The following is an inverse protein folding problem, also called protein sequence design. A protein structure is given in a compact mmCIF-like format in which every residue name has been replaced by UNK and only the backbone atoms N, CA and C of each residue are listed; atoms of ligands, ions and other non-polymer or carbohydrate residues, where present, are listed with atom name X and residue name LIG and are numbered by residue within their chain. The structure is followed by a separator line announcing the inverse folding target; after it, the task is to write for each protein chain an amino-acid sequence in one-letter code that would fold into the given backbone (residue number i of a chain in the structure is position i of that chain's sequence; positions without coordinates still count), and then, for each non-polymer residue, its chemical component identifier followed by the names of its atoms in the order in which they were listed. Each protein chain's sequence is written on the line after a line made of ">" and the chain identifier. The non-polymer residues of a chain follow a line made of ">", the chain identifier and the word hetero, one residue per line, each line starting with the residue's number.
data_IF_223530679800
#
_entry.id   IF_223530679800
#
_cell.length_a   1.000
_cell.length_b   1.000
_cell.length_c   1.000
_cell.angle_alpha   90.00
_cell.angle_beta   90.00
_cell.angle_gamma   90.00
#
_symmetry.space_group_name_H-M   'P 1'
#
loop_
_entity.id
_entity.type
_entity.pdbx_description
1 polymer ?
#
# COMPACT_ATOMS: atom_id res chain seq x y z
N UNK A 1 20.08 -8.61 18.82
CA UNK A 1 18.78 -8.64 18.45
C UNK A 1 18.27 -9.59 17.17
N UNK A 2 17.25 -9.58 17.58
CA UNK A 2 17.09 -10.86 16.25
C UNK A 2 16.21 -9.71 15.36
N UNK A 3 16.84 -9.92 14.14
CA UNK A 3 16.29 -8.84 12.93
C UNK A 3 15.01 -9.03 13.19
N UNK A 4 14.31 -7.66 12.97
CA UNK A 4 12.83 -7.92 12.27
C UNK A 4 12.75 -8.40 11.21
N UNK A 5 12.08 -9.45 11.08
CA UNK A 5 11.71 -10.30 9.30
C UNK A 5 11.55 -9.03 8.48
N UNK A 6 12.10 -9.07 7.29
CA UNK A 6 11.77 -7.95 6.35
C UNK A 6 10.35 -8.19 5.66
N UNK A 7 9.91 -7.10 5.12
CA UNK A 7 8.16 -7.07 4.83
C UNK A 7 8.96 -7.93 3.52
N UNK A 8 8.22 -8.71 2.82
CA UNK A 8 8.82 -8.92 1.32
C UNK A 8 7.06 -8.28 0.19
N UNK A 9 7.09 -8.83 -0.90
CA UNK A 9 6.07 -8.05 -1.67
C UNK A 9 4.96 -8.70 -1.79
N UNK A 10 4.91 -10.03 -1.25
CA UNK A 10 3.74 -10.50 -1.18
C UNK A 10 2.98 -10.61 -0.19
N UNK A 11 3.64 -9.96 1.32
CA UNK A 11 2.97 -9.69 2.40
C UNK A 11 2.64 -8.38 1.84
N UNK A 12 2.68 -7.04 1.14
CA UNK A 12 2.57 -5.94 0.66
C UNK A 12 1.31 -6.25 0.29
N UNK A 13 1.34 -7.39 -1.29
CA UNK A 13 0.13 -7.35 -1.68
C UNK A 13 -1.12 -7.57 -1.13
N UNK A 14 -0.99 -8.89 -0.10
CA UNK A 14 -1.83 -9.42 1.01
C UNK A 14 -2.52 -8.91 1.65
N UNK A 15 -1.62 -7.33 2.24
CA UNK A 15 -1.91 -6.52 3.02
C UNK A 15 -2.64 -5.31 2.40
N UNK A 16 -2.64 -4.95 0.87
CA UNK A 16 -3.76 -4.00 -0.26
C UNK A 16 -4.57 -4.48 -0.33
N UNK A 17 -4.77 -5.93 -0.66
CA UNK A 17 -6.29 -7.08 -0.61
C UNK A 17 -6.60 -7.06 0.83
N UNK A 18 -6.25 -7.26 1.73
CA UNK A 18 -6.96 -7.72 2.87
C UNK A 18 -7.36 -6.33 3.15
N UNK A 19 -6.86 -4.54 3.04
CA UNK A 19 -7.44 -3.56 3.34
C UNK A 19 -8.51 -3.60 2.35
N UNK A 20 -8.60 -3.80 0.71
CA UNK A 20 -9.70 -3.57 0.29
C UNK A 20 -10.75 -4.10 0.09
N UNK A 21 -10.55 -5.49 0.60
CA UNK A 21 -11.75 -6.38 1.05
C UNK A 21 -12.23 -6.03 2.77
N UNK A 22 -11.86 -5.38 3.49
CA UNK A 22 -12.28 -4.84 4.94
C UNK A 22 -13.31 -3.53 4.45
N UNK A 23 -12.65 -2.42 3.78
CA UNK A 23 -13.18 -1.23 3.24
C UNK A 23 -14.23 -0.97 2.45
N UNK A 24 -14.40 -2.51 1.22
CA UNK A 24 -15.60 -2.94 0.91
C UNK A 24 -16.53 -3.57 1.55
N UNK A 25 -16.11 -4.12 2.48
CA UNK A 25 -17.72 -4.69 3.46
C UNK A 25 -17.79 -3.77 4.33
N UNK A 26 -19.33 -3.19 3.71
CA UNK A 26 -20.14 -2.39 4.17
C UNK A 26 -20.65 -2.37 5.35
N UNK A 27 -20.05 -3.36 6.26
CA UNK A 27 -20.49 -3.39 7.67
C UNK A 27 -19.45 -2.66 8.52
N UNK A 28 -18.92 -1.58 7.67
CA UNK A 28 -18.26 -0.79 8.88
C UNK A 28 -19.12 0.10 9.29
N UNK A 29 -19.69 -0.09 10.21
CA UNK A 29 -20.26 0.81 11.34
C UNK A 29 -19.32 2.19 11.55
N UNK A 30 -19.60 3.13 11.56
CA UNK A 30 -18.63 4.79 11.62
C UNK A 30 -18.07 4.80 13.44
N UNK A 31 -18.72 3.19 14.05
CA UNK A 31 -18.09 3.20 15.70
C UNK A 31 -16.82 2.29 15.93
N UNK A 32 -16.44 1.74 14.59
CA UNK A 32 -15.22 0.33 14.82
C UNK A 32 -14.17 1.61 15.58
N UNK A 33 -13.90 0.89 16.57
CA UNK A 33 -12.87 1.33 17.37
C UNK A 33 -11.12 0.95 16.00
N UNK A 34 -10.28 1.38 16.42
CA UNK A 34 -9.41 1.59 15.47
C UNK A 34 -8.62 -0.31 15.65
N UNK A 35 -8.84 -0.84 16.50
CA UNK A 35 -7.83 -1.86 17.08
C UNK A 35 -9.48 -2.95 16.45
N UNK A 36 -10.40 -3.02 16.28
CA UNK A 36 -11.24 -3.88 15.83
C UNK A 36 -10.91 -3.71 13.86
N UNK A 37 -10.91 -2.47 13.50
CA UNK A 37 -10.41 -2.50 11.90
C UNK A 37 -8.97 -3.58 11.47
N UNK A 38 -7.91 -3.25 12.72
CA UNK A 38 -6.76 -3.67 12.45
C UNK A 38 -6.27 -5.23 12.84
N UNK A 39 -7.50 -5.75 14.08
CA UNK A 39 -7.88 -6.79 14.35
C UNK A 39 -8.48 -7.95 13.00
N UNK A 40 -9.31 -7.06 12.53
CA UNK A 40 -9.53 -7.46 11.06
C UNK A 40 -8.48 -7.86 9.95
N UNK A 41 -7.69 -6.88 9.61
CA UNK A 41 -7.11 -6.75 8.78
C UNK A 41 -5.98 -8.03 8.99
N UNK A 42 -5.74 -8.18 10.55
CA UNK A 42 -4.75 -9.16 10.67
C UNK A 42 -4.98 -10.35 10.20
N UNK A 43 -6.61 -10.28 10.56
CA UNK A 43 -7.42 -11.78 10.24
C UNK A 43 -7.53 -12.17 8.92
N UNK A 44 -8.17 -11.18 7.85
CA UNK A 44 -7.88 -11.39 6.40
C UNK A 44 -6.56 -11.56 5.93
N UNK A 45 -5.14 -10.80 6.34
CA UNK A 45 -4.04 -11.07 6.21
C UNK A 45 -3.52 -12.53 6.18
N UNK A 46 -3.96 -13.07 7.59
CA UNK A 46 -3.19 -14.58 7.89
C UNK A 46 -4.37 -15.36 6.52
N UNK A 47 -5.73 -14.69 6.38
CA UNK A 47 -6.78 -16.01 5.25
C UNK A 47 -5.78 -16.02 4.14
N UNK A 48 -5.44 -14.88 3.14
CA UNK A 48 -5.20 -14.56 1.98
C UNK A 48 -3.39 -14.93 2.20
N UNK A 49 -2.53 -15.38 3.36
CA UNK A 49 -1.65 -15.35 3.41
C UNK A 49 -1.26 -17.04 3.65
N UNK A 50 -2.07 -17.52 3.62
CA UNK A 50 -2.71 -18.94 4.34
C UNK A 50 -1.20 -19.37 5.38
N UNK A 51 -0.39 -20.77 4.82
CA UNK A 51 0.60 -21.23 5.62
C UNK A 51 1.69 -20.12 5.46
N UNK A 52 2.01 -20.17 4.91
CA UNK A 52 3.44 -18.82 4.97
C UNK A 52 2.68 -17.54 5.52
N UNK A 53 2.25 -17.24 6.05
CA UNK A 53 2.22 -16.13 6.71
C UNK A 53 3.16 -16.10 7.69
N UNK A 54 3.86 -14.51 7.52
CA UNK A 54 4.69 -14.13 8.86
C UNK A 54 4.06 -13.63 9.93
N UNK A 55 3.99 -14.35 10.97
CA UNK A 55 3.56 -14.10 12.26
C UNK A 55 4.33 -12.89 12.88
N UNK A 56 3.60 -11.68 12.64
CA UNK A 56 3.45 -10.06 13.36
C UNK A 56 2.64 -9.61 14.11
N UNK A 57 3.22 -9.14 14.72
CA UNK A 57 1.91 -7.99 15.89
C UNK A 57 1.16 -7.65 15.03
N UNK A 58 0.04 -6.96 15.55
CA UNK A 58 -1.16 -5.68 15.05
C UNK A 58 -0.05 -4.71 14.63
N UNK A 59 0.36 -4.08 15.63
CA UNK A 59 1.66 -2.57 15.42
C UNK A 59 1.88 -2.45 14.76
N UNK A 60 2.77 -4.00 14.57
CA UNK A 60 3.72 -3.96 12.76
C UNK A 60 3.07 -3.72 11.38
N UNK A 61 1.87 -4.05 11.40
CA UNK A 61 0.89 -3.90 10.35
C UNK A 61 0.67 -2.21 10.22
N UNK A 62 -0.13 -1.83 11.50
CA UNK A 62 -0.17 -0.19 11.68
C UNK A 62 0.59 0.32 10.97
N UNK A 63 2.19 0.43 11.55
CA UNK A 63 3.19 1.08 11.33
C UNK A 63 3.57 0.60 9.71
N UNK A 64 3.28 -0.03 9.33
CA UNK A 64 4.07 -0.58 7.71
C UNK A 64 2.61 0.46 7.11
N UNK A 65 1.62 -0.54 7.18
CA UNK A 65 0.34 0.64 6.45
C UNK A 65 0.33 2.41 6.54
N UNK A 66 0.56 2.40 7.45
CA UNK A 66 1.26 3.79 8.08
C UNK A 66 2.19 4.76 6.84
N UNK A 67 3.27 4.19 7.14
CA UNK A 67 4.74 4.35 6.71
C UNK A 67 4.97 4.19 5.04
N UNK A 68 4.68 3.30 4.75
CA UNK A 68 4.65 2.57 3.16
C UNK A 68 3.67 2.83 2.13
N UNK A 69 2.64 2.04 3.15
CA UNK A 69 1.37 1.54 1.72
C UNK A 69 0.87 2.59 1.56
N UNK A 70 0.30 3.39 2.73
CA UNK A 70 -0.51 4.55 2.72
C UNK A 70 -0.23 5.59 1.63
N UNK A 71 0.77 5.99 1.92
CA UNK A 71 1.93 6.92 1.52
C UNK A 71 1.92 6.53 -0.62
N UNK A 72 2.18 5.30 -0.36
CA UNK A 72 2.16 4.76 -1.79
C UNK A 72 1.02 4.75 -2.61
N UNK A 73 -0.15 4.43 -1.74
CA UNK A 73 -1.32 4.38 -2.33
C UNK A 73 -1.75 5.71 -2.80
N UNK A 74 -1.91 6.95 -2.24
CA UNK A 74 -1.94 8.30 -2.81
C UNK A 74 -1.09 8.54 -3.50
N UNK A 75 0.58 8.25 -3.87
CA UNK A 75 1.12 9.12 -4.79
C UNK A 75 0.36 8.07 -6.09
N UNK A 76 0.02 7.06 -6.51
CA UNK A 76 -0.91 6.27 -7.27
C UNK A 76 -2.05 6.94 -7.36
N UNK A 77 -2.89 6.73 -6.50
CA UNK A 77 -4.44 7.60 -6.56
C UNK A 77 -3.90 9.14 -7.83
N UNK A 78 -2.90 9.48 -6.83
CA UNK A 78 -2.51 11.32 -7.65
C UNK A 78 -1.80 11.14 -8.95
N UNK A 79 -1.09 10.34 -8.87
CA UNK A 79 -0.42 9.78 -10.91
C UNK A 79 -2.18 9.15 -11.67
N UNK A 80 -2.69 8.60 -11.53
CA UNK A 80 -4.00 8.13 -12.22
C UNK A 80 -4.79 8.97 -12.20
N UNK A 81 -4.84 9.98 -11.24
CA UNK A 81 -5.94 11.10 -11.59
C UNK A 81 -5.63 11.94 -12.44
N UNK A 82 -3.82 12.30 -12.68
CA UNK A 82 -2.81 13.26 -13.48
C UNK A 82 -2.99 12.37 -14.63
N UNK A 83 -2.60 11.45 -15.36
CA UNK A 83 -2.83 10.44 -16.31
C UNK A 83 -4.41 10.54 -16.77
N UNK A 84 -5.41 10.43 -16.06
CA UNK A 84 -6.87 10.27 -16.68
C UNK A 84 -7.32 12.06 -16.97
N UNK A 85 -6.91 12.82 -16.56
CA UNK A 85 -7.06 14.10 -16.50
C UNK A 85 -6.29 14.62 -18.42
N UNK A 86 -5.27 13.84 -18.76
CA UNK A 86 -4.43 14.45 -19.71
C UNK A 86 -5.71 14.15 -20.87
N UNK A 87 -6.21 12.86 -20.61
CA UNK A 87 -7.33 12.29 -21.52
C UNK A 87 -6.65 12.50 -23.04
N UNK A 88 -5.64 11.07 -23.15
CA UNK A 88 -4.93 10.71 -24.65
C UNK A 88 -6.08 10.00 -25.30
N UNK A 89 -6.06 9.80 -26.09
CA UNK A 89 -7.24 9.60 -27.45
C UNK A 89 -6.65 8.38 -27.75
N UNK A 90 -7.31 7.46 -27.57
CA UNK A 90 -7.17 5.35 -27.75
C UNK A 90 -6.44 5.21 -26.90
N UNK A 91 -6.16 5.60 -25.73
CA UNK A 91 -5.84 5.05 -24.25
C UNK A 91 -6.64 4.33 -23.33
N UNK A 92 -6.58 3.15 -23.07
CA UNK A 92 -7.20 1.96 -21.98
C UNK A 92 -7.11 2.33 -20.99
N UNK A 93 -8.19 1.96 -20.07
CA UNK A 93 -7.67 1.55 -18.57
C UNK A 93 -6.64 0.98 -18.16
N UNK A 94 -6.30 0.20 -18.79
CA UNK A 94 -4.84 -0.67 -18.99
C UNK A 94 -3.45 0.29 -18.75
N UNK A 95 -3.44 0.96 -19.93
CA UNK A 95 -2.59 2.14 -20.22
C UNK A 95 -2.44 2.98 -19.53
N UNK A 96 -3.72 3.32 -18.97
CA UNK A 96 -3.42 4.36 -17.73
C UNK A 96 -3.11 3.75 -16.70
N UNK A 97 -3.21 2.86 -16.40
CA UNK A 97 -2.53 2.23 -15.21
C UNK A 97 -1.80 2.11 -14.95
N UNK A 98 -0.46 1.36 -16.01
CA UNK A 98 1.06 0.79 -16.88
C UNK A 98 1.61 2.69 -16.18
N UNK A 99 0.88 3.72 -16.81
CA UNK A 99 1.50 4.84 -17.14
C UNK A 99 1.61 5.65 -15.36
N UNK A 100 0.41 5.24 -14.70
CA UNK A 100 0.19 5.42 -12.88
C UNK A 100 1.54 4.87 -12.35
N UNK A 101 1.63 3.68 -12.69
CA UNK A 101 2.68 2.92 -12.17
C UNK A 101 4.14 3.21 -12.63
N UNK A 102 3.95 3.47 -13.74
CA UNK A 102 5.54 4.33 -14.12
C UNK A 102 5.64 5.91 -13.48
N UNK A 103 5.16 6.37 -12.94
CA UNK A 103 5.18 7.64 -12.31
C UNK A 103 5.42 7.56 -10.80
N UNK A 104 4.29 6.45 -10.39
CA UNK A 104 4.85 6.22 -8.60
C UNK A 104 6.30 5.62 -9.07
N UNK A 105 7.11 5.11 -9.90
CA UNK A 105 8.24 4.67 -10.00
C UNK A 105 9.44 5.43 -10.07
N UNK A 106 9.04 6.25 -11.19
CA UNK A 106 9.79 7.82 -11.40
C UNK A 106 9.44 8.99 -9.85
N UNK A 107 8.74 8.78 -9.36
CA UNK A 107 8.49 9.77 -7.90
C UNK A 107 9.38 8.83 -6.67
N UNK A 108 9.37 7.71 -7.19
CA UNK A 108 9.70 6.84 -5.50
C UNK A 108 11.83 6.72 -6.04
N UNK A 109 12.39 6.91 -7.08
CA UNK A 109 13.56 7.23 -7.78
C UNK A 109 13.89 8.83 -7.15
N UNK A 110 13.47 9.55 -7.53
CA UNK A 110 13.36 10.78 -6.97
C UNK A 110 13.42 11.46 -5.66
N UNK A 111 12.47 10.87 -4.87
CA UNK A 111 12.66 10.71 -3.08
C UNK A 111 13.71 9.85 -2.87
N UNK A 112 14.06 8.60 -3.26
CA UNK A 112 15.08 8.26 -2.72
C UNK A 112 16.36 9.40 -3.37
N UNK A 113 16.93 9.66 -4.30
CA UNK A 113 17.57 10.21 -4.56
C UNK A 113 18.03 11.67 -3.75
N UNK A 114 16.52 12.32 -3.88
CA UNK A 114 16.75 13.73 -2.78
C UNK A 114 17.22 12.98 -1.72
N UNK A 115 16.71 12.35 -1.11
CA UNK A 115 17.79 11.66 0.48
C UNK A 115 18.52 11.28 0.74
N UNK A 116 19.37 10.92 -0.89
CA UNK A 116 20.56 10.37 -0.61
C UNK A 116 21.49 12.00 -0.87
N UNK A 117 20.80 12.15 -1.30
CA UNK A 117 21.48 14.22 -1.43
C UNK A 117 21.52 14.70 -0.29
N UNK A 118 20.29 14.78 0.81
CA UNK A 118 20.30 15.50 1.59
C UNK A 118 21.21 14.84 2.44
N UNK A 119 21.92 13.78 2.75
CA UNK A 119 23.22 13.50 3.35
C UNK A 119 24.62 14.05 2.82
N UNK A 120 24.86 14.09 1.95
CA UNK A 120 25.65 14.89 1.05
C UNK A 120 26.36 16.21 1.53
N UNK A 121 25.27 16.72 2.03
CA UNK A 121 25.52 17.94 2.05
C UNK A 121 25.42 18.31 3.67
#
# INVERSE_FOLDING_TARGET
>A
MPNATQWTKEDGECLCQAYTNISEDGATSTDQTSDLFWNSMYTAYQLLSGNGATVRKADAFQTHWAGLIRPDVALFASALTSVQAEHRSGWSEEDNMAEAENCLTAKREQLNANTLKSFED
#
